data_IF_369057179609
#
_entry.id   IF_369057179609
#
_cell.length_a   1.000
_cell.length_b   1.000
_cell.length_c   1.000
_cell.angle_alpha   90.00
_cell.angle_beta   90.00
_cell.angle_gamma   90.00
#
_symmetry.space_group_name_H-M   'P 1'
#
loop_
_entity.id
_entity.type
_entity.pdbx_description
1 polymer ?
#
# COMPACT_ATOMS: atom_id res chain seq x y z
N UNK A 1 -10.30 -7.45 -0.75
CA UNK A 1 -9.40 -7.36 0.15
C UNK A 1 -9.30 -8.89 0.90
N UNK A 2 -7.83 -8.77 0.77
CA UNK A 2 -7.20 -10.37 1.42
C UNK A 2 -7.01 -9.71 3.14
N UNK A 3 -7.21 -10.37 4.28
CA UNK A 3 -7.00 -10.41 5.42
C UNK A 3 -7.01 -12.06 6.20
N UNK A 4 -5.18 -11.50 6.85
CA UNK A 4 -4.95 -12.53 7.73
C UNK A 4 -5.58 -12.99 8.72
N UNK A 5 -6.47 -13.77 9.05
CA UNK A 5 -7.50 -13.86 10.73
C UNK A 5 -6.63 -14.52 11.28
N UNK A 6 -5.63 -15.01 11.22
CA UNK A 6 -4.30 -15.62 12.13
C UNK A 6 -3.30 -14.03 13.02
N UNK A 7 -2.97 -12.98 11.98
CA UNK A 7 -2.43 -12.35 12.79
C UNK A 7 -3.36 -10.91 13.31
N UNK A 8 -2.49 -10.59 14.60
CA UNK A 8 -3.28 -10.01 15.87
C UNK A 8 -3.66 -8.73 15.18
N UNK A 9 -3.02 -8.33 13.88
CA UNK A 9 -3.44 -7.07 13.99
C UNK A 9 -4.16 -6.82 12.35
N UNK A 10 -4.01 -7.06 11.76
CA UNK A 10 -4.66 -7.59 10.60
C UNK A 10 -6.27 -8.68 10.77
N UNK A 11 -6.37 -9.32 11.62
CA UNK A 11 -7.86 -9.93 12.19
C UNK A 11 -8.03 -9.27 12.39
N UNK A 12 -8.37 -7.88 13.20
CA UNK A 12 -9.22 -6.58 13.20
C UNK A 12 -8.80 -5.79 13.04
N UNK A 13 -9.82 -5.23 11.55
CA UNK A 13 -9.20 -3.80 11.56
C UNK A 13 -10.59 -2.80 10.97
N UNK A 14 -9.99 -1.71 12.34
CA UNK A 14 -11.44 -0.88 12.42
C UNK A 14 -11.48 -0.10 11.32
N UNK A 15 -12.97 0.62 11.07
CA UNK A 15 -13.93 1.06 9.67
C UNK A 15 -12.80 1.98 9.53
N UNK A 16 -11.85 3.24 10.22
CA UNK A 16 -11.33 4.04 9.87
C UNK A 16 -10.07 3.35 9.49
N UNK A 17 -9.64 2.73 9.66
CA UNK A 17 -7.94 1.86 8.82
C UNK A 17 -8.84 1.39 7.43
N UNK A 18 -10.47 0.73 7.21
CA UNK A 18 -10.56 0.31 6.00
C UNK A 18 -10.79 1.39 5.41
N UNK A 19 -11.63 2.31 5.66
CA UNK A 19 -11.69 3.72 4.90
C UNK A 19 -10.55 4.03 4.43
N UNK A 20 -9.49 4.28 5.00
CA UNK A 20 -7.71 4.90 4.84
C UNK A 20 -7.52 3.73 3.47
N UNK A 21 -7.25 2.45 4.06
CA UNK A 21 -6.73 1.57 3.42
C UNK A 21 -7.29 1.65 1.81
N UNK A 22 -9.08 1.36 1.71
CA UNK A 22 -9.39 1.60 0.62
C UNK A 22 -9.02 2.98 -0.27
N UNK A 23 -9.73 4.35 0.23
CA UNK A 23 -8.96 5.11 -0.27
C UNK A 23 -8.09 5.64 -0.99
N UNK A 24 -6.56 4.91 -0.78
CA UNK A 24 -5.43 4.62 -0.81
C UNK A 24 -5.09 3.90 -1.86
N UNK A 25 -6.00 2.47 -2.03
CA UNK A 25 -6.26 1.72 -3.55
C UNK A 25 -6.53 2.62 -3.88
N UNK A 26 -7.76 2.88 -4.09
CA UNK A 26 -8.44 4.07 -5.22
C UNK A 26 -7.69 5.23 -5.81
N UNK A 27 -6.89 5.56 -4.99
CA UNK A 27 -5.38 6.61 -5.81
C UNK A 27 -5.16 6.17 -6.34
N UNK A 28 -3.98 4.99 -5.58
CA UNK A 28 -3.60 4.15 -6.74
C UNK A 28 -3.81 3.79 -7.77
N UNK A 29 -5.66 3.60 -8.07
CA UNK A 29 -5.79 3.08 -9.43
C UNK A 29 -5.93 4.11 -10.39
N UNK A 30 -6.63 5.31 -9.50
CA UNK A 30 -6.54 6.41 -10.84
C UNK A 30 -5.44 7.19 -10.54
N UNK A 31 -3.87 6.63 -10.49
CA UNK A 31 -2.74 6.98 -10.84
C UNK A 31 -2.23 6.73 -11.90
N UNK A 32 -1.93 7.66 -13.08
CA UNK A 32 -1.80 7.30 -14.06
C UNK A 32 0.26 7.40 -14.31
N UNK A 33 0.23 5.95 -14.36
CA UNK A 33 1.97 5.55 -14.00
C UNK A 33 2.67 5.37 -15.69
N UNK A 34 3.77 5.90 -15.68
CA UNK A 34 4.60 6.04 -17.02
C UNK A 34 5.96 4.91 -16.68
N UNK A 35 6.30 3.49 -17.17
CA UNK A 35 7.04 3.13 -17.58
C UNK A 35 8.00 2.80 -18.79
N UNK A 36 8.97 2.83 -18.77
CA UNK A 36 9.69 3.09 -20.63
C UNK A 36 9.90 1.39 -20.76
N UNK A 37 9.54 0.25 -20.05
CA UNK A 37 9.60 -0.70 -20.88
C UNK A 37 8.52 -1.69 -19.52
N UNK A 38 7.74 -2.96 -20.30
CA UNK A 38 7.01 -3.72 -19.57
C UNK A 38 7.58 -4.71 -18.13
N UNK A 39 9.17 -4.82 -18.01
CA UNK A 39 9.60 -5.18 -17.13
C UNK A 39 9.29 -4.52 -16.05
N UNK A 40 9.57 -3.34 -16.01
CA UNK A 40 9.48 -2.22 -14.71
C UNK A 40 8.15 -2.74 -14.27
N UNK A 41 7.33 -2.87 -14.61
CA UNK A 41 5.84 -2.74 -14.31
C UNK A 41 5.76 -3.96 -13.26
N UNK A 42 6.18 -5.17 -13.56
CA UNK A 42 6.51 -5.99 -12.66
C UNK A 42 6.80 -5.88 -11.58
N UNK A 43 7.89 -5.07 -11.99
CA UNK A 43 9.03 -5.17 -11.05
C UNK A 43 8.56 -3.94 -9.84
N UNK A 44 7.69 -2.80 -10.21
CA UNK A 44 7.46 -1.86 -9.28
C UNK A 44 5.84 -2.49 -8.59
N UNK A 45 4.93 -2.99 -9.59
CA UNK A 45 3.66 -3.29 -8.05
C UNK A 45 4.22 -4.25 -7.60
N UNK A 46 5.39 -5.25 -7.92
CA UNK A 46 5.70 -6.13 -6.79
C UNK A 46 6.25 -5.46 -5.51
N UNK A 47 6.74 -4.64 -5.41
CA UNK A 47 7.40 -3.52 -4.42
C UNK A 47 6.43 -2.60 -3.70
N UNK A 48 5.29 -2.27 -4.83
CA UNK A 48 3.91 -1.68 -3.96
C UNK A 48 3.18 -2.29 -3.20
N UNK A 49 2.84 -3.63 -3.43
CA UNK A 49 2.57 -4.93 -3.09
C UNK A 49 3.14 -5.11 -2.06
N UNK A 50 4.18 -5.38 -1.68
CA UNK A 50 4.69 -5.57 -0.65
C UNK A 50 4.41 -4.71 0.40
N UNK A 51 5.18 -3.03 0.35
CA UNK A 51 4.77 -2.08 1.15
C UNK A 51 3.03 -2.20 1.61
N UNK A 52 2.12 -2.28 0.31
CA UNK A 52 0.93 -2.50 1.31
C UNK A 52 0.69 -3.50 2.38
N UNK A 53 1.10 -4.57 2.01
CA UNK A 53 1.38 -6.11 2.98
C UNK A 53 1.91 -5.35 3.95
N UNK A 54 3.06 -4.82 4.23
CA UNK A 54 3.65 -4.45 5.16
C UNK A 54 2.67 -3.74 6.38
N UNK A 55 2.29 -2.93 5.56
CA UNK A 55 1.12 -1.65 6.33
C UNK A 55 -0.01 -2.88 6.92
N UNK A 56 -0.42 -3.72 6.56
CA UNK A 56 -1.44 -4.53 6.67
C UNK A 56 -1.02 -5.30 8.29
N UNK A 57 0.45 -5.70 8.68
CA UNK A 57 0.98 -6.46 9.96
C UNK A 57 1.58 -5.25 10.43
N UNK A 58 1.32 -4.33 10.53
CA UNK A 58 1.63 -2.71 11.30
C UNK A 58 0.73 -2.03 11.38
N UNK A 59 0.44 -1.79 12.92
CA UNK A 59 -0.30 -1.06 13.95
C UNK A 59 -0.94 0.01 13.64
N UNK A 60 -2.24 0.04 13.13
CA UNK A 60 -2.35 1.40 12.93
C UNK A 60 -2.01 2.78 13.36
N UNK A 61 -1.50 3.82 12.59
CA UNK A 61 -1.13 4.67 13.16
C UNK A 61 0.17 4.81 14.21
N UNK A 62 1.30 3.88 13.93
CA UNK A 62 2.16 3.74 14.38
C UNK A 62 3.60 3.67 13.77
N UNK A 63 4.38 4.46 14.21
CA UNK A 63 5.77 4.92 13.56
C UNK A 63 6.13 4.12 11.93
N UNK A 64 5.69 2.43 12.80
CA UNK A 64 6.09 1.58 10.97
C UNK A 64 4.69 1.95 10.21
N UNK A 65 3.73 2.09 10.25
CA UNK A 65 2.79 2.52 9.33
C UNK A 65 2.19 3.71 8.89
N UNK A 66 3.54 4.78 9.51
CA UNK A 66 3.35 6.01 9.11
C UNK A 66 4.72 6.07 8.04
N UNK A 67 5.42 5.09 8.27
CA UNK A 67 6.86 4.77 8.08
C UNK A 67 6.35 4.76 6.05
N UNK A 68 6.16 2.90 6.22
CA UNK A 68 5.58 2.11 5.05
C UNK A 68 4.47 3.56 4.17
N UNK A 69 3.32 3.97 5.04
CA UNK A 69 2.67 5.33 4.35
C UNK A 69 3.74 5.62 3.31
N UNK A 70 5.05 6.40 3.92
CA UNK A 70 5.55 7.72 3.77
C UNK A 70 6.45 6.72 2.00
N UNK A 71 6.79 6.04 2.21
CA UNK A 71 7.35 4.78 1.15
C UNK A 71 6.55 4.64 0.28
N UNK A 72 5.20 4.30 0.43
CA UNK A 72 4.56 4.07 -0.73
C UNK A 72 4.32 4.98 -1.48
N UNK A 73 3.94 6.41 -0.73
CA UNK A 73 3.76 7.54 -1.14
C UNK A 73 5.33 8.31 -1.86
N UNK A 74 6.22 7.97 -1.67
CA UNK A 74 7.26 8.51 -2.08
C UNK A 74 7.38 7.44 -3.55
N UNK A 75 7.26 5.95 -3.68
CA UNK A 75 7.09 5.01 -4.28
C UNK A 75 6.17 5.44 -5.81
N UNK A 76 4.92 5.93 -5.61
CA UNK A 76 3.85 6.30 -5.80
C UNK A 76 4.30 7.71 -6.85
N UNK A 77 5.17 8.84 -6.49
CA UNK A 77 5.76 9.59 -7.09
C UNK A 77 6.92 9.19 -8.19
N UNK A 78 7.40 8.19 -7.80
CA UNK A 78 8.79 7.94 -8.65
C UNK A 78 8.12 8.01 -9.67
N UNK A 79 6.83 7.57 -10.51
CA UNK A 79 6.68 7.14 -12.23
C UNK A 79 5.17 7.53 -11.77
N UNK A 80 4.79 8.87 -11.36
CA UNK A 80 3.60 9.13 -11.90
C UNK A 80 3.96 10.22 -12.74
N UNK A 81 2.90 10.09 -14.06
CA UNK A 81 3.00 10.37 -15.09
C UNK A 81 2.89 12.13 -15.52
#
# INVERSE_FOLDING_TARGET
>A
MQQDAFDEIDAVTPMDRQEEILNMVINICHTEFKFDNFNEVMEYFKRMINICKQMNYSKFRSEAYDGFYKQLSELIEERRA
#
